data_IF_090831915557
#
_entry.id   IF_090831915557
#
_cell.length_a   1.000
_cell.length_b   1.000
_cell.length_c   1.000
_cell.angle_alpha   90.00
_cell.angle_beta   90.00
_cell.angle_gamma   90.00
#
_symmetry.space_group_name_H-M   'P 1'
#
loop_
_entity.id
_entity.type
_entity.pdbx_description
1 polymer ?
#
# COMPACT_ATOMS: atom_id res chain seq x y z
N UNK A 1 20.25 -4.25 15.29
CA UNK A 1 20.04 -3.24 14.90
C UNK A 1 20.32 -2.68 13.91
N UNK A 2 19.22 -2.40 12.51
CA UNK A 2 20.29 -1.79 11.65
C UNK A 2 21.49 -2.69 11.18
N UNK A 3 22.18 -3.64 11.18
CA UNK A 3 23.17 -4.06 11.07
C UNK A 3 24.21 -3.88 11.98
N UNK A 4 23.99 -3.58 12.97
CA UNK A 4 24.94 -3.51 14.29
C UNK A 4 24.46 -4.39 14.94
N UNK A 5 25.58 -5.58 14.69
CA UNK A 5 25.75 -6.85 15.14
C UNK A 5 27.37 -7.40 15.33
N UNK A 6 27.43 -8.73 15.92
CA UNK A 6 28.31 -9.68 16.14
C UNK A 6 28.35 -11.24 17.12
N UNK A 7 28.92 -11.74 17.02
CA UNK A 7 28.86 -12.86 17.32
C UNK A 7 28.76 -12.90 19.13
N UNK A 8 29.89 -11.97 19.41
CA UNK A 8 30.42 -12.10 20.50
C UNK A 8 29.29 -11.66 21.41
N UNK A 9 28.29 -10.52 21.28
CA UNK A 9 27.52 -9.83 21.44
C UNK A 9 26.08 -10.31 21.68
N UNK A 10 25.95 -11.25 20.66
CA UNK A 10 24.40 -12.22 20.49
C UNK A 10 24.69 -13.61 21.30
N UNK A 11 25.73 -14.19 21.65
CA UNK A 11 26.52 -15.25 22.89
C UNK A 11 26.13 -14.70 24.23
N UNK A 12 26.48 -13.37 24.70
CA UNK A 12 26.13 -12.68 25.77
C UNK A 12 24.94 -12.40 25.64
N UNK A 13 23.80 -11.88 24.91
CA UNK A 13 22.44 -11.79 24.67
C UNK A 13 21.71 -12.86 25.04
N UNK A 14 22.45 -14.47 24.61
CA UNK A 14 21.60 -15.46 24.83
C UNK A 14 21.70 -16.34 25.84
N UNK A 15 22.98 -15.60 26.93
CA UNK A 15 23.02 -16.10 27.52
C UNK A 15 22.37 -15.87 29.09
N UNK A 16 22.75 -13.96 28.75
CA UNK A 16 21.49 -13.65 29.86
C UNK A 16 20.33 -13.92 29.51
N UNK A 17 20.12 -13.96 28.78
CA UNK A 17 18.30 -14.55 28.74
C UNK A 17 18.25 -15.91 29.23
N UNK A 18 19.31 -16.84 29.32
CA UNK A 18 18.98 -18.06 29.37
C UNK A 18 19.29 -17.88 31.21
N UNK A 19 19.84 -16.79 31.71
CA UNK A 19 20.27 -16.81 33.12
C UNK A 19 18.88 -16.10 33.68
N UNK A 20 18.33 -15.35 32.95
CA UNK A 20 17.27 -14.84 33.04
C UNK A 20 16.01 -15.87 33.28
N UNK A 21 16.28 -17.03 32.80
CA UNK A 21 14.84 -17.98 32.91
C UNK A 21 14.27 -17.87 30.99
N UNK A 22 14.33 -17.40 30.46
CA UNK A 22 13.87 -17.19 29.02
C UNK A 22 13.92 -17.87 27.76
N UNK A 23 13.00 -18.71 27.70
CA UNK A 23 13.27 -19.73 26.89
C UNK A 23 13.06 -19.54 25.10
N UNK A 24 12.78 -18.17 24.82
CA UNK A 24 12.22 -17.46 23.74
C UNK A 24 12.52 -16.69 23.12
N UNK A 25 12.74 -16.40 21.77
CA UNK A 25 13.17 -15.18 21.15
C UNK A 25 12.59 -14.47 19.76
N UNK A 26 11.99 -13.66 19.75
CA UNK A 26 11.52 -12.97 18.75
C UNK A 26 12.76 -12.25 17.56
N UNK A 27 13.66 -12.92 16.32
CA UNK A 27 14.39 -12.16 15.72
C UNK A 27 14.11 -11.20 14.82
N UNK A 28 13.99 -10.15 14.97
CA UNK A 28 13.47 -8.78 13.61
C UNK A 28 14.71 -8.13 13.66
N UNK A 29 14.68 -8.30 12.37
CA UNK A 29 16.31 -7.00 11.70
C UNK A 29 15.38 -5.80 11.11
N UNK A 30 15.57 -5.23 12.08
CA UNK A 30 15.05 -3.60 12.60
C UNK A 30 16.23 -2.75 11.33
N UNK A 31 15.84 -1.20 10.65
CA UNK A 31 16.85 -0.62 10.54
C UNK A 31 16.19 0.85 10.63
N UNK A 32 15.59 0.96 11.78
CA UNK A 32 14.70 2.66 12.41
C UNK A 32 15.18 2.73 13.65
N UNK A 33 15.86 3.94 13.59
CA UNK A 33 15.82 4.67 14.43
C UNK A 33 17.18 4.85 15.09
N UNK A 34 18.30 4.39 14.55
CA UNK A 34 19.39 4.28 14.67
C UNK A 34 20.69 4.61 13.85
N UNK A 35 21.86 4.91 13.50
CA UNK A 35 23.26 4.46 12.54
C UNK A 35 23.17 3.48 11.46
N UNK A 36 23.35 3.38 10.74
CA UNK A 36 23.61 2.03 10.24
C UNK A 36 25.08 1.27 10.22
N UNK A 37 25.02 0.28 11.08
CA UNK A 37 26.00 -0.61 11.34
C UNK A 37 26.95 -1.04 9.55
N UNK A 38 27.94 -2.31 9.75
CA UNK A 38 28.70 -2.85 8.60
C UNK A 38 27.96 -3.69 8.13
N UNK A 39 27.12 -4.35 8.59
CA UNK A 39 26.52 -5.99 8.64
C UNK A 39 25.39 -5.70 7.31
N UNK A 40 25.66 -5.77 6.21
CA UNK A 40 24.24 -5.48 5.28
C UNK A 40 23.06 -6.76 5.68
N UNK A 41 22.00 -6.67 5.53
CA UNK A 41 20.76 -7.15 5.45
C UNK A 41 21.24 -8.75 4.50
N UNK A 42 20.99 -9.99 4.91
CA UNK A 42 21.57 -11.22 4.01
C UNK A 42 22.63 -11.15 2.95
N UNK A 43 23.34 -10.61 3.42
CA UNK A 43 25.26 -10.55 3.25
C UNK A 43 25.31 -11.99 3.89
N UNK A 44 26.86 -12.34 3.05
CA UNK A 44 27.43 -13.26 3.93
C UNK A 44 27.83 -13.13 5.28
N UNK A 45 28.22 -11.97 5.90
CA UNK A 45 28.52 -11.79 7.08
C UNK A 45 27.40 -11.91 7.78
N UNK A 46 26.10 -10.99 7.59
CA UNK A 46 24.89 -11.62 8.00
C UNK A 46 24.43 -12.69 8.46
N UNK A 47 24.05 -13.87 7.21
CA UNK A 47 24.27 -15.26 7.30
C UNK A 47 24.88 -15.88 7.84
N UNK A 48 26.33 -15.25 8.59
CA UNK A 48 27.26 -16.04 9.36
C UNK A 48 27.02 -15.95 10.95
N UNK A 49 26.15 -14.48 10.97
CA UNK A 49 25.84 -13.74 12.14
C UNK A 49 24.46 -14.81 12.85
N UNK A 50 24.01 -14.91 12.02
CA UNK A 50 22.32 -15.19 12.25
C UNK A 50 22.74 -17.00 12.56
N UNK A 51 24.16 -17.83 11.70
CA UNK A 51 23.64 -19.26 12.23
C UNK A 51 24.59 -19.13 13.09
N UNK A 52 25.42 -18.06 13.75
CA UNK A 52 25.96 -18.09 15.30
C UNK A 52 24.80 -17.93 16.23
N UNK A 53 23.81 -16.83 16.26
CA UNK A 53 22.77 -16.91 16.98
C UNK A 53 21.56 -18.35 17.07
N UNK A 54 21.78 -18.88 15.97
CA UNK A 54 20.79 -19.93 16.07
C UNK A 54 21.58 -21.16 16.89
N UNK A 55 23.05 -21.45 16.38
CA UNK A 55 23.85 -22.49 16.84
C UNK A 55 23.87 -22.42 18.73
N UNK A 56 23.81 -20.63 19.10
CA UNK A 56 23.55 -20.30 20.58
C UNK A 56 22.56 -20.68 21.52
N UNK A 57 21.60 -20.30 20.67
CA UNK A 57 20.20 -20.37 21.12
C UNK A 57 19.53 -22.10 21.19
N UNK A 58 20.17 -22.80 20.51
CA UNK A 58 20.03 -24.42 20.08
C UNK A 58 21.01 -25.11 21.83
N UNK A 59 22.38 -24.14 21.62
CA UNK A 59 22.93 -24.67 23.28
C UNK A 59 22.02 -24.26 24.20
N UNK A 60 21.41 -23.38 24.16
CA UNK A 60 21.03 -22.70 25.72
C UNK A 60 19.81 -23.33 26.02
N UNK A 61 19.09 -23.85 24.43
CA UNK A 61 17.13 -24.34 24.92
C UNK A 61 16.45 -23.37 24.70
N UNK A 62 17.25 -22.00 23.75
CA UNK A 62 16.16 -20.78 23.14
C UNK A 62 15.56 -21.38 22.07
N UNK A 63 13.99 -21.17 22.16
CA UNK A 63 13.84 -21.22 20.63
C UNK A 63 13.30 -19.67 19.96
N UNK A 64 13.85 -19.70 18.81
CA UNK A 64 14.06 -18.66 17.91
C UNK A 64 12.52 -18.54 17.69
N UNK A 65 11.66 -17.57 16.98
CA UNK A 65 10.88 -17.32 15.93
C UNK A 65 11.51 -16.58 15.14
N UNK A 66 11.17 -16.55 14.17
CA UNK A 66 11.25 -15.59 12.37
C UNK A 66 10.39 -14.88 12.31
N UNK A 67 10.39 -13.69 12.07
CA UNK A 67 9.35 -12.55 11.18
C UNK A 67 9.25 -13.36 9.73
N UNK A 68 7.90 -13.07 9.31
CA UNK A 68 7.67 -14.01 7.64
C UNK A 68 8.39 -13.07 6.52
N UNK A 69 8.69 -11.87 6.67
CA UNK A 69 9.55 -10.96 6.17
C UNK A 69 10.73 -10.09 6.98
N UNK A 70 11.46 -9.17 5.89
CA UNK A 70 12.43 -8.46 6.51
C UNK A 70 11.59 -7.90 7.40
N UNK A 71 12.26 -6.68 8.94
CA UNK A 71 11.66 -5.85 9.26
C UNK A 71 10.92 -6.29 10.46
N UNK A 72 9.80 -5.94 10.80
CA UNK A 72 8.92 -6.27 11.94
C UNK A 72 7.70 -6.69 11.60
N UNK A 73 6.70 -6.15 10.55
CA UNK A 73 5.62 -6.49 10.06
C UNK A 73 5.59 -6.49 8.52
N UNK A 74 4.46 -7.41 8.45
CA UNK A 74 3.82 -7.44 6.81
C UNK A 74 4.59 -8.47 5.99
N UNK A 75 4.30 -8.92 4.76
CA UNK A 75 4.83 -9.60 3.96
C UNK A 75 5.14 -9.59 2.82
N UNK A 76 6.08 -8.78 2.70
CA UNK A 76 6.81 -7.80 1.26
C UNK A 76 8.52 -8.40 1.21
N UNK A 77 9.08 -8.19 0.21
CA UNK A 77 9.94 -8.09 -0.43
C UNK A 77 10.66 -8.04 -1.70
N UNK A 78 11.64 -7.58 -1.89
CA UNK A 78 12.38 -6.77 -3.00
C UNK A 78 11.90 -7.85 -4.72
N UNK A 79 11.56 -9.14 -4.11
CA UNK A 79 10.89 -10.07 -5.33
C UNK A 79 9.69 -10.20 -5.39
N UNK A 80 8.60 -9.31 -4.99
CA UNK A 80 6.98 -9.10 -5.24
C UNK A 80 7.29 -8.13 -6.14
N UNK A 81 6.22 -8.56 -7.31
CA UNK A 81 5.86 -7.57 -8.40
C UNK A 81 4.80 -6.40 -8.46
N UNK A 82 4.78 -5.81 -8.54
CA UNK A 82 3.50 -4.71 -8.48
C UNK A 82 2.48 -5.90 -8.89
N UNK A 83 1.67 -6.84 -9.23
CA UNK A 83 0.45 -7.01 -9.82
C UNK A 83 0.48 -8.69 -8.58
N UNK A 84 1.35 -8.95 -8.02
CA UNK A 84 1.47 -9.84 -6.71
C UNK A 84 1.64 -9.07 -5.12
N UNK A 85 1.24 -7.70 -5.46
CA UNK A 85 1.56 -7.09 -4.11
C UNK A 85 -0.13 -6.46 -3.64
N UNK A 86 -0.85 -6.22 -2.75
CA UNK A 86 -1.69 -5.63 -2.56
C UNK A 86 -2.14 -4.38 -3.30
N UNK A 87 -3.53 -4.47 -3.91
CA UNK A 87 -3.98 -3.69 -4.97
C UNK A 87 -5.03 -2.64 -4.42
N UNK A 88 -5.00 -1.54 -4.69
CA UNK A 88 -5.73 -0.83 -4.69
C UNK A 88 -6.74 -0.25 -5.95
N UNK A 89 -8.43 -0.25 -5.80
CA UNK A 89 -9.16 0.73 -6.72
C UNK A 89 -8.87 1.97 -7.22
N UNK A 90 -7.98 2.14 -8.12
CA UNK A 90 -8.23 4.00 -8.40
C UNK A 90 -8.81 4.41 -9.64
N UNK A 91 -9.31 5.84 -9.69
CA UNK A 91 -10.43 6.33 -10.75
C UNK A 91 -9.79 7.52 -10.97
N UNK A 92 -9.27 7.96 -12.02
CA UNK A 92 -9.72 9.31 -12.36
C UNK A 92 -10.70 9.43 -13.55
N UNK A 93 -11.01 10.81 -13.85
CA UNK A 93 -12.55 10.98 -14.72
C UNK A 93 -12.25 12.45 -15.06
N UNK A 94 -13.12 12.51 -16.29
CA UNK A 94 -13.23 13.37 -17.26
C UNK A 94 -14.45 13.88 -17.60
N UNK A 95 -14.94 15.21 -17.56
CA UNK A 95 -16.57 15.46 -17.84
C UNK A 95 -16.40 15.78 -18.98
N UNK A 96 -17.86 15.90 -19.93
CA UNK A 96 -17.68 16.07 -21.29
C UNK A 96 -18.81 16.14 -21.65
N UNK A 97 -18.91 16.90 -23.07
CA UNK A 97 -19.87 17.55 -23.68
C UNK A 97 -20.71 17.17 -25.36
N UNK A 98 -21.80 16.86 -24.83
CA UNK A 98 -22.14 16.21 -26.25
C UNK A 98 -22.18 16.99 -27.29
N UNK A 99 -22.00 18.13 -27.29
CA UNK A 99 -21.92 20.05 -27.97
C UNK A 99 -20.26 19.82 -28.74
N UNK A 100 -19.71 19.06 -27.83
CA UNK A 100 -18.10 19.64 -28.00
C UNK A 100 -17.46 18.37 -29.36
N UNK A 101 -18.40 17.33 -29.39
CA UNK A 101 -17.88 16.39 -29.96
C UNK A 101 -16.26 15.79 -30.46
N UNK A 102 -15.44 15.91 -29.25
CA UNK A 102 -14.25 16.17 -29.02
C UNK A 102 -13.69 14.70 -29.17
N UNK A 103 -12.22 14.32 -29.25
CA UNK A 103 -11.70 12.78 -29.04
C UNK A 103 -11.96 12.81 -27.45
N UNK A 104 -12.20 12.09 -27.40
CA UNK A 104 -12.51 11.86 -25.24
C UNK A 104 -11.33 10.84 -25.20
N UNK A 105 -9.93 11.26 -24.41
CA UNK A 105 -9.13 10.54 -23.66
C UNK A 105 -9.22 10.63 -22.15
N UNK A 106 -9.08 9.13 -21.74
CA UNK A 106 -9.11 8.96 -20.43
C UNK A 106 -7.76 9.01 -19.82
N UNK A 107 -7.50 10.18 -18.94
CA UNK A 107 -6.41 10.03 -18.08
C UNK A 107 -5.88 8.46 -17.33
N UNK A 108 -4.81 8.67 -16.91
CA UNK A 108 -4.31 7.52 -16.37
C UNK A 108 -4.65 7.55 -14.92
N UNK A 109 -5.07 6.81 -13.97
CA UNK A 109 -5.23 7.17 -12.56
C UNK A 109 -3.80 7.08 -11.82
N UNK A 110 -3.23 7.79 -10.86
CA UNK A 110 -2.21 7.27 -10.57
C UNK A 110 -2.20 6.39 -8.95
N UNK A 111 -1.45 5.54 -8.83
CA UNK A 111 -1.57 4.44 -7.50
C UNK A 111 -1.49 5.33 -6.24
N UNK A 112 -2.39 4.44 -4.95
CA UNK A 112 -2.42 5.30 -4.39
C UNK A 112 -1.01 5.11 -3.54
N UNK A 113 -0.48 6.59 -2.85
CA UNK A 113 0.86 6.78 -1.84
C UNK A 113 0.81 5.38 -1.22
N UNK A 114 2.11 5.25 -0.95
CA UNK A 114 2.94 4.50 -0.23
C UNK A 114 3.12 5.06 1.38
N UNK A 115 2.30 4.30 2.47
CA UNK A 115 1.72 5.27 3.90
C UNK A 115 3.62 5.96 4.62
N UNK A 116 4.35 4.73 4.30
CA UNK A 116 5.64 5.53 4.61
C UNK A 116 6.36 6.74 3.50
N UNK A 117 5.83 7.09 2.85
CA UNK A 117 6.06 8.25 1.67
C UNK A 117 7.23 7.29 0.43
N UNK A 118 7.65 8.44 -0.35
CA UNK A 118 8.51 7.58 -1.46
C UNK A 118 9.93 7.33 -1.44
N UNK A 119 10.27 7.96 -0.12
CA UNK A 119 11.63 8.21 0.27
C UNK A 119 12.43 6.78 0.53
N UNK A 120 11.71 6.11 0.83
CA UNK A 120 12.38 4.66 0.89
C UNK A 120 12.25 3.69 0.15
N UNK A 121 11.79 4.15 -1.44
CA UNK A 121 11.55 3.25 -2.01
C UNK A 121 12.90 3.49 -2.87
N UNK A 122 13.65 2.24 -3.94
CA UNK A 122 14.71 2.49 -4.95
C UNK A 122 13.92 3.03 -6.07
N UNK A 123 14.83 3.36 -6.93
CA UNK A 123 14.35 3.74 -8.20
C UNK A 123 14.00 2.89 -9.01
N UNK A 124 14.39 1.67 -8.59
CA UNK A 124 13.69 0.12 -9.42
C UNK A 124 12.21 -0.19 -8.90
N UNK A 125 11.65 -0.37 -7.94
CA UNK A 125 10.46 -0.11 -6.94
C UNK A 125 10.08 0.88 -7.40
N UNK A 126 10.31 2.24 -7.03
CA UNK A 126 9.46 3.49 -7.47
C UNK A 126 9.27 3.07 -9.29
N UNK A 127 9.49 3.09 -9.78
CA UNK A 127 9.26 3.10 -11.47
C UNK A 127 8.34 1.69 -11.17
N UNK A 128 8.38 0.48 -11.22
CA UNK A 128 7.48 -0.69 -11.14
C UNK A 128 6.25 -0.21 -10.43
N UNK A 129 6.10 0.45 -9.25
CA UNK A 129 4.64 0.69 -8.78
C UNK A 129 4.28 1.90 -9.34
N UNK A 130 5.00 2.72 -10.16
CA UNK A 130 3.97 3.70 -11.21
C UNK A 130 3.86 2.81 -12.40
N UNK A 131 4.16 2.27 -13.07
CA UNK A 131 4.24 1.61 -13.76
C UNK A 131 3.15 0.56 -13.75
N UNK A 132 3.20 -0.16 -13.15
CA UNK A 132 1.84 -1.57 -12.73
C UNK A 132 0.39 -0.86 -12.40
N UNK A 133 -0.25 -1.24 -13.87
CA UNK A 133 -1.72 -0.57 -13.84
C UNK A 133 -2.69 -1.64 -14.78
N UNK A 134 -3.93 -1.54 -14.17
CA UNK A 134 -4.83 -2.50 -15.01
C UNK A 134 -5.71 -2.08 -15.05
N UNK A 135 -6.49 -1.64 -16.37
CA UNK A 135 -8.25 -1.68 -16.63
C UNK A 135 -8.97 -2.25 -16.13
N UNK A 136 -10.30 -1.95 -15.45
CA UNK A 136 -11.56 -2.71 -14.73
C UNK A 136 -12.68 -2.13 -15.26
N UNK A 137 -12.97 -1.48 -14.90
CA UNK A 137 -13.90 -1.05 -15.76
C UNK A 137 -13.79 0.50 -16.36
N UNK A 138 -14.55 1.14 -17.48
CA UNK A 138 -14.65 2.47 -17.72
C UNK A 138 -16.51 2.85 -17.67
N UNK A 139 -16.44 3.56 -16.82
CA UNK A 139 -18.30 4.11 -16.42
C UNK A 139 -18.41 5.23 -17.11
N UNK A 140 -19.77 5.70 -17.31
CA UNK A 140 -20.13 6.86 -17.74
C UNK A 140 -21.45 7.43 -17.38
N UNK A 141 -21.96 8.17 -16.43
CA UNK A 141 -23.28 9.18 -16.48
C UNK A 141 -22.90 10.33 -16.92
N UNK A 142 -24.12 10.56 -16.72
CA UNK A 142 -24.65 11.99 -16.65
C UNK A 142 -24.33 12.89 -15.11
N UNK A 143 -23.51 14.05 -16.04
CA UNK A 143 -22.65 15.00 -15.08
C UNK A 143 -23.60 15.71 -14.21
N UNK A 144 -23.85 15.38 -12.79
CA UNK A 144 -24.45 16.24 -12.04
C UNK A 144 -24.15 18.02 -11.48
N UNK A 145 -24.80 18.72 -11.53
CA UNK A 145 -24.69 20.38 -11.23
C UNK A 145 -23.57 20.64 -9.94
N UNK A 146 -23.57 19.65 -9.05
CA UNK A 146 -23.53 19.12 -7.81
C UNK A 146 -22.19 18.49 -7.44
N UNK A 147 -21.11 18.29 -7.74
CA UNK A 147 -20.07 17.30 -7.75
C UNK A 147 -19.29 17.27 -6.15
N UNK A 148 -19.64 16.88 -5.60
CA UNK A 148 -19.69 17.16 -3.88
C UNK A 148 -18.97 15.25 -3.45
N UNK A 149 -17.67 15.27 -3.44
CA UNK A 149 -16.89 13.61 -3.25
C UNK A 149 -17.77 14.11 -1.77
N UNK A 150 -17.78 12.37 -1.61
CA UNK A 150 -17.91 12.40 -0.19
C UNK A 150 -16.73 12.39 1.21
N UNK A 151 -17.28 13.48 1.44
CA UNK A 151 -16.17 13.54 2.75
C UNK A 151 -16.11 12.49 3.79
N UNK A 152 -14.23 12.83 3.38
CA UNK A 152 -13.41 11.11 4.49
C UNK A 152 -13.09 10.06 3.68
N UNK A 153 -13.92 9.95 2.42
CA UNK A 153 -13.99 8.74 1.34
C UNK A 153 -12.96 7.67 1.86
N UNK A 154 -11.52 8.51 1.62
CA UNK A 154 -10.50 7.47 1.45
C UNK A 154 -10.59 6.67 3.43
N UNK A 155 -10.74 7.52 4.15
CA UNK A 155 -10.60 6.75 5.95
C UNK A 155 -11.93 5.83 5.64
N UNK A 156 -12.91 6.24 5.34
CA UNK A 156 -14.47 5.61 5.21
C UNK A 156 -14.19 3.98 4.64
N UNK A 157 -13.63 4.11 3.63
CA UNK A 157 -13.33 2.72 3.15
C UNK A 157 -11.86 1.88 3.06
N UNK A 158 -11.17 2.75 4.02
CA UNK A 158 -10.16 1.75 4.63
C UNK A 158 -8.77 2.18 3.93
N UNK A 159 -8.90 2.97 2.66
CA UNK A 159 -7.73 3.02 1.78
C UNK A 159 -6.54 3.57 2.66
N UNK A 160 -6.57 4.59 3.41
CA UNK A 160 -5.64 4.82 3.97
C UNK A 160 -6.28 5.14 5.77
N UNK A 161 -5.79 4.38 6.55
CA UNK A 161 -6.33 4.49 7.99
C UNK A 161 -4.97 4.60 8.74
N UNK A 162 -4.33 5.68 9.77
CA UNK A 162 -3.02 5.74 10.82
C UNK A 162 -3.29 4.81 11.78
N UNK A 163 -2.47 4.23 12.16
CA UNK A 163 -2.55 3.35 13.19
C UNK A 163 -3.05 4.56 14.70
N UNK A 164 -4.02 4.18 15.21
CA UNK A 164 -4.13 5.14 16.60
C UNK A 164 -3.23 5.30 18.16
N UNK A 165 -2.33 4.71 17.86
CA UNK A 165 -1.11 3.97 18.83
C UNK A 165 0.09 5.03 18.20
N UNK A 166 0.28 5.30 17.31
CA UNK A 166 1.66 6.13 16.71
C UNK A 166 0.84 6.84 16.04
N UNK A 167 0.27 7.53 15.69
CA UNK A 167 -0.81 8.66 14.61
C UNK A 167 -1.89 9.38 15.56
N UNK A 168 -1.90 10.62 14.74
CA UNK A 168 -3.09 11.35 15.36
C UNK A 168 -4.21 11.17 14.15
N UNK A 169 -5.22 10.55 14.84
CA UNK A 169 -6.26 10.01 14.15
C UNK A 169 -7.42 10.78 14.73
N UNK A 170 -8.29 10.50 13.59
CA UNK A 170 -9.87 10.61 14.02
C UNK A 170 -10.41 9.73 14.70
N UNK A 171 -11.06 9.90 15.54
CA UNK A 171 -11.49 8.95 17.22
C UNK A 171 -12.96 8.39 16.15
N UNK A 172 -13.60 9.01 15.42
CA UNK A 172 -15.06 8.92 14.61
C UNK A 172 -14.90 9.20 13.20
N UNK A 173 -15.73 8.59 12.61
CA UNK A 173 -16.03 8.90 10.93
C UNK A 173 -17.52 9.36 11.19
N UNK A 174 -18.22 10.51 10.93
CA UNK A 174 -19.25 10.93 11.05
C UNK A 174 -20.40 10.43 10.28
N UNK A 175 -21.16 9.04 10.16
CA UNK A 175 -22.03 9.05 8.89
C UNK A 175 -22.97 9.75 8.06
N UNK A 176 -22.96 10.16 6.68
CA UNK A 176 -23.98 10.66 6.76
C UNK A 176 -25.29 10.81 6.86
N UNK A 177 -25.89 11.98 7.53
CA UNK A 177 -27.35 12.12 7.80
C UNK A 177 -28.25 11.19 6.31
N UNK A 178 -29.19 10.14 6.98
CA UNK A 178 -30.30 9.22 6.36
C UNK A 178 -30.79 10.45 5.98
N UNK A 179 -30.99 11.70 6.10
CA UNK A 179 -32.10 12.34 5.78
C UNK A 179 -31.19 13.42 3.99
N UNK A 180 -31.91 12.51 3.43
CA UNK A 180 -32.08 13.40 1.87
C UNK A 180 -31.45 11.98 0.90
N UNK A 181 -32.20 11.83 0.19
CA UNK A 181 -32.61 10.81 -0.97
C UNK A 181 -31.52 12.29 -1.92
N UNK A 182 -30.10 11.90 -1.62
CA UNK A 182 -29.06 13.04 -2.48
C UNK A 182 -29.82 13.30 -3.60
N UNK A 183 -30.07 14.39 -4.19
CA UNK A 183 -30.54 15.22 -5.52
C UNK A 183 -29.21 14.59 -6.51
N UNK A 184 -28.06 14.52 -5.63
CA UNK A 184 -26.94 14.86 -6.46
C UNK A 184 -26.25 13.09 -6.34
N UNK A 185 -26.91 12.13 -6.37
CA UNK A 185 -27.15 10.84 -6.46
C UNK A 185 -27.30 10.35 -8.30
N UNK A 186 -26.29 9.87 -8.62
CA UNK A 186 -25.89 9.05 -9.47
C UNK A 186 -26.83 8.32 -9.55
N UNK A 187 -28.10 7.89 -10.33
CA UNK A 187 -29.05 6.88 -10.49
C UNK A 187 -28.03 5.81 -11.29
N UNK A 188 -28.70 4.22 -11.13
CA UNK A 188 -27.62 3.47 -11.18
C UNK A 188 -28.13 3.04 -12.51
N UNK A 189 -29.36 3.02 -13.11
CA UNK A 189 -29.87 2.91 -14.42
C UNK A 189 -29.54 4.01 -15.44
N UNK A 190 -28.97 5.00 -15.25
CA UNK A 190 -27.93 6.11 -15.89
C UNK A 190 -27.00 5.91 -15.96
N UNK A 191 -26.22 4.77 -15.74
CA UNK A 191 -24.93 4.14 -15.58
C UNK A 191 -24.53 3.53 -16.99
N UNK A 192 -23.82 3.47 -17.88
CA UNK A 192 -23.50 3.22 -18.96
C UNK A 192 -21.71 2.17 -19.18
N UNK A 193 -21.89 1.33 -18.88
CA UNK A 193 -20.65 0.45 -18.95
C UNK A 193 -19.74 0.59 -20.37
N UNK A 194 -18.52 1.05 -20.49
CA UNK A 194 -17.86 1.84 -21.69
C UNK A 194 -16.55 1.00 -21.80
N UNK A 195 -16.78 -0.08 -20.98
CA UNK A 195 -15.37 -0.83 -20.53
C UNK A 195 -14.96 -1.23 -22.08
N UNK A 196 -16.16 -2.08 -22.99
CA UNK A 196 -15.47 -2.75 -24.46
C UNK A 196 -15.39 -1.02 -25.60
N UNK A 197 -15.52 0.02 -24.92
CA UNK A 197 -15.29 0.93 -25.81
C UNK A 197 -14.13 1.79 -25.51
N UNK A 198 -13.18 1.86 -24.48
CA UNK A 198 -11.93 2.62 -24.41
C UNK A 198 -10.53 1.87 -25.33
N UNK A 199 -10.47 1.80 -26.09
CA UNK A 199 -8.89 1.39 -26.97
C UNK A 199 -7.81 1.34 -26.29
N UNK A 200 -6.68 0.51 -26.30
CA UNK A 200 -5.51 0.78 -25.57
C UNK A 200 -4.73 2.23 -25.35
N UNK A 201 -4.95 2.68 -25.86
CA UNK A 201 -4.13 4.28 -25.95
C UNK A 201 -5.11 5.28 -24.90
N UNK A 202 -6.14 4.52 -24.31
CA UNK A 202 -7.27 5.44 -23.61
C UNK A 202 -8.08 5.76 -23.92
N UNK A 203 -7.79 6.26 -25.48
CA UNK A 203 -9.07 7.18 -25.86
C UNK A 203 -10.58 6.05 -26.00
N UNK A 204 -11.61 6.43 -26.41
CA UNK A 204 -12.59 6.36 -25.94
C UNK A 204 -14.07 6.43 -27.22
N UNK A 205 -13.66 5.37 -27.71
CA UNK A 205 -14.93 5.40 -28.96
C UNK A 205 -16.22 5.34 -28.62
N UNK A 206 -16.78 5.88 -27.99
CA UNK A 206 -17.96 6.85 -27.73
C UNK A 206 -18.14 8.54 -27.92
N UNK A 207 -19.28 8.57 -27.74
CA UNK A 207 -19.77 10.03 -27.64
C UNK A 207 -21.48 10.21 -26.66
N UNK A 208 -20.59 10.99 -25.74
CA UNK A 208 -22.42 11.40 -25.03
C UNK A 208 -23.59 11.76 -26.21
N UNK A 209 -24.43 11.15 -25.95
CA UNK A 209 -25.74 10.93 -26.35
C UNK A 209 -26.42 12.57 -26.29
N UNK A 210 -26.15 13.33 -25.16
CA UNK A 210 -26.91 14.70 -25.28
C UNK A 210 -26.16 15.09 -23.62
N UNK A 211 -26.16 16.50 -23.51
CA UNK A 211 -25.77 17.35 -22.18
C UNK A 211 -24.17 16.84 -21.98
N UNK A 212 -23.90 16.73 -20.52
CA UNK A 212 -22.62 16.68 -20.18
C UNK A 212 -22.57 14.92 -19.07
N UNK A 213 -21.40 14.83 -19.73
CA UNK A 213 -21.23 12.85 -18.77
C UNK A 213 -20.09 12.99 -18.03
N UNK A 214 -19.49 12.51 -17.35
CA UNK A 214 -18.97 12.14 -16.37
C UNK A 214 -18.21 10.62 -16.71
#
# INVERSE_FOLDING_TARGET
MDGNMSAETMTKDLESMKQAGIGNALFLEVNVGVPRGPVEFMSAPWLALFSHAEKEARRLGIELTLGIGPGWSGSGGPWITGGQSMQHLVSDAVTVSAEEKKKIVLPLPLPKKPFFGEEGLTPEVKKEWLKFYKDIAVLAFPANEQDTPITDYEEKALYYRAPYSSAVVKPYLPSPSRVNSDKNAIKKNSIIDLTDKMLPDGTLNWLPPSGKWT
#
